data_IF_375919975207
#
_entry.id   IF_375919975207
#
_cell.length_a   1.000
_cell.length_b   1.000
_cell.length_c   1.000
_cell.angle_alpha   90.00
_cell.angle_beta   90.00
_cell.angle_gamma   90.00
#
_symmetry.space_group_name_H-M   'P 1'
#
loop_
_entity.id
_entity.type
_entity.pdbx_description
1 polymer ?
#
# COMPACT_ATOMS: atom_id res chain seq x y z
N UNK A 1 -1.62 -19.66 6.33
CA UNK A 1 -1.59 -18.41 5.75
C UNK A 1 -1.26 -18.74 4.37
N UNK A 2 -2.12 -18.21 3.77
CA UNK A 2 -1.74 -17.85 2.20
C UNK A 2 -0.72 -16.89 1.74
N UNK A 3 -0.17 -17.22 0.85
CA UNK A 3 0.85 -16.28 -0.12
C UNK A 3 0.39 -14.79 -0.16
N UNK A 4 -0.17 -14.69 -0.41
CA UNK A 4 -1.33 -12.82 -0.47
C UNK A 4 -0.97 -12.71 1.08
N UNK A 5 -1.47 -13.41 1.76
CA UNK A 5 -1.59 -12.80 3.50
C UNK A 5 -0.49 -12.87 4.19
N UNK A 6 0.83 -13.61 3.69
CA UNK A 6 2.28 -12.98 3.89
C UNK A 6 2.86 -12.17 2.98
N UNK A 7 2.64 -11.98 2.38
CA UNK A 7 3.33 -10.48 1.27
C UNK A 7 2.43 -9.31 2.23
N UNK A 8 1.04 -9.55 2.10
CA UNK A 8 0.66 -8.07 2.70
C UNK A 8 1.21 -7.96 4.47
N UNK A 9 1.69 -8.96 5.12
CA UNK A 9 1.66 -8.57 6.36
C UNK A 9 3.16 -8.41 6.45
N UNK A 10 4.01 -8.89 5.84
CA UNK A 10 5.36 -8.54 5.52
C UNK A 10 5.51 -7.26 5.18
N UNK A 11 5.17 -6.76 3.93
CA UNK A 11 4.62 -5.14 3.77
C UNK A 11 4.58 -4.00 4.60
N UNK A 12 3.48 -5.00 5.66
CA UNK A 12 2.46 -3.84 6.25
C UNK A 12 3.57 -3.72 7.71
N UNK A 13 4.41 -4.75 8.14
CA UNK A 13 5.41 -4.54 8.94
C UNK A 13 6.44 -3.88 8.79
N UNK A 14 6.53 -3.48 7.56
CA UNK A 14 7.47 -2.71 7.18
C UNK A 14 7.36 -1.43 7.01
N UNK A 15 6.45 -1.25 6.47
CA UNK A 15 5.17 0.41 6.74
C UNK A 15 5.21 0.93 7.96
N UNK A 16 5.07 -0.29 8.55
CA UNK A 16 4.70 0.58 10.25
C UNK A 16 6.52 0.52 11.09
N UNK A 17 7.18 0.06 10.52
CA UNK A 17 9.08 0.66 11.05
C UNK A 17 9.12 1.71 10.46
N UNK A 18 8.75 2.47 9.35
CA UNK A 18 8.93 3.12 8.70
C UNK A 18 8.55 4.63 9.32
N UNK A 19 6.98 4.14 9.90
CA UNK A 19 6.55 4.77 10.12
C UNK A 19 6.97 5.29 12.16
N UNK A 20 7.44 4.28 12.60
CA UNK A 20 7.75 4.24 14.06
C UNK A 20 9.15 5.38 13.62
N UNK A 21 9.70 4.91 12.79
CA UNK A 21 11.25 5.73 12.80
C UNK A 21 11.09 7.53 12.69
N UNK A 22 9.49 8.17 12.42
CA UNK A 22 9.10 8.87 12.06
C UNK A 22 8.92 10.01 10.93
N UNK A 23 8.99 9.17 9.82
CA UNK A 23 9.13 9.55 8.98
C UNK A 23 6.80 9.48 8.09
N UNK A 24 7.22 10.94 7.83
CA UNK A 24 5.46 11.14 7.69
C UNK A 24 4.80 10.40 6.45
N UNK A 25 3.29 9.80 7.01
CA UNK A 25 2.17 8.83 6.50
C UNK A 25 2.64 9.42 5.22
N UNK A 26 2.11 10.87 4.73
CA UNK A 26 2.28 11.09 3.30
C UNK A 26 2.90 10.89 2.32
N UNK A 27 4.55 10.36 2.88
CA UNK A 27 5.31 10.58 2.30
C UNK A 27 5.21 8.79 2.16
N UNK A 28 4.65 8.00 2.42
CA UNK A 28 5.01 6.64 3.01
C UNK A 28 4.32 6.06 1.78
N UNK A 29 2.93 6.64 1.98
CA UNK A 29 1.81 6.14 1.23
C UNK A 29 2.04 6.68 -0.33
N UNK A 30 2.73 8.12 -0.96
CA UNK A 30 2.71 8.20 -2.01
C UNK A 30 4.03 7.23 -2.38
N UNK A 31 5.11 6.83 -1.92
CA UNK A 31 6.12 5.84 -2.51
C UNK A 31 5.60 4.63 -2.53
N UNK A 32 4.81 4.18 -2.03
CA UNK A 32 3.55 3.04 -2.30
C UNK A 32 3.37 2.86 -3.18
N UNK A 33 1.94 3.92 -3.78
CA UNK A 33 1.69 3.80 -4.87
C UNK A 33 2.43 3.82 -6.15
N UNK A 34 3.64 4.51 -5.77
CA UNK A 34 4.02 4.93 -7.08
C UNK A 34 5.04 3.39 -7.31
N UNK A 35 5.26 2.95 -6.23
CA UNK A 35 5.53 1.68 -6.69
C UNK A 35 4.89 0.26 -7.07
N UNK A 36 3.92 0.59 -6.45
CA UNK A 36 2.43 -0.21 -6.80
C UNK A 36 2.10 -0.21 -8.72
N UNK A 37 2.11 1.15 -8.48
CA UNK A 37 2.00 1.50 -10.30
C UNK A 37 2.93 1.19 -11.36
N UNK A 38 4.09 1.32 -11.06
CA UNK A 38 5.30 0.97 -11.73
C UNK A 38 5.31 -1.10 -12.08
N UNK A 39 4.79 -1.59 -10.50
CA UNK A 39 4.59 -3.21 -11.19
C UNK A 39 3.27 -3.05 -11.84
N UNK A 40 2.26 -3.20 -11.61
CA UNK A 40 1.63 -3.08 -12.40
C UNK A 40 2.00 -2.76 -13.98
N UNK A 41 2.16 -1.57 -14.28
CA UNK A 41 2.66 -1.40 -15.22
C UNK A 41 3.55 -2.55 -16.16
N UNK A 42 4.53 -3.06 -15.16
CA UNK A 42 5.11 -3.79 -15.64
C UNK A 42 4.56 -5.28 -16.10
N UNK A 43 3.31 -5.92 -15.81
CA UNK A 43 3.22 -6.64 -16.29
C UNK A 43 1.80 -6.87 -16.72
N UNK A 44 1.00 -5.52 -16.93
CA UNK A 44 -0.57 -5.20 -17.65
C UNK A 44 -0.36 -4.46 -18.59
N UNK A 45 -1.05 -4.66 -19.72
CA UNK A 45 -1.79 -3.91 -20.98
C UNK A 45 -2.30 -3.05 -20.05
N UNK A 46 -1.96 -1.23 -20.79
CA UNK A 46 -2.73 -0.37 -20.97
C UNK A 46 -4.29 -0.22 -19.84
N UNK A 47 -5.23 -1.30 -20.85
CA UNK A 47 -6.65 -1.51 -20.66
C UNK A 47 -6.96 -1.90 -19.30
N UNK A 48 -6.04 -3.28 -18.62
CA UNK A 48 -5.87 -3.95 -17.30
C UNK A 48 -5.41 -3.21 -16.56
N UNK A 49 -4.74 -1.88 -16.80
CA UNK A 49 -3.94 -1.61 -15.93
C UNK A 49 -4.71 -0.26 -15.69
N UNK A 50 -5.46 0.50 -16.18
CA UNK A 50 -6.70 1.49 -15.76
C UNK A 50 -7.79 0.64 -15.49
N UNK A 51 -8.38 -0.41 -15.82
CA UNK A 51 -9.06 -1.05 -14.68
C UNK A 51 -8.98 -1.48 -13.27
N UNK A 52 -7.21 -1.82 -13.23
CA UNK A 52 -7.13 -2.12 -11.64
C UNK A 52 -7.01 -0.73 -11.08
N UNK A 53 -6.77 0.57 -11.82
CA UNK A 53 -6.30 1.78 -11.07
C UNK A 53 -7.83 2.20 -10.65
N UNK A 54 -9.11 1.76 -11.72
CA UNK A 54 -10.14 2.13 -11.29
C UNK A 54 -10.78 1.44 -9.88
N UNK A 55 -10.63 0.16 -10.17
CA UNK A 55 -11.31 -0.68 -8.76
C UNK A 55 -9.95 -0.58 -7.42
N UNK A 56 -9.13 -0.05 -7.54
CA UNK A 56 -8.60 0.54 -6.56
C UNK A 56 -9.03 2.08 -5.86
N UNK A 57 -8.93 2.80 -6.83
CA UNK A 57 -9.58 4.12 -6.68
C UNK A 57 -11.13 4.10 -5.84
N UNK A 58 -12.22 2.67 -6.44
CA UNK A 58 -13.71 2.63 -6.10
C UNK A 58 -13.44 2.01 -5.20
N UNK A 59 -12.61 1.54 -4.60
CA UNK A 59 -12.65 0.22 -3.41
C UNK A 59 -12.46 1.21 -2.55
N UNK A 60 -13.52 0.95 -1.10
CA UNK A 60 -13.54 1.40 0.23
C UNK A 60 -12.79 1.03 1.04
N UNK A 61 -12.41 1.43 1.56
CA UNK A 61 -11.46 0.63 2.33
C UNK A 61 -11.42 1.75 4.41
N UNK A 62 -10.68 0.67 5.31
CA UNK A 62 -10.61 1.64 6.59
C UNK A 62 -9.71 2.03 6.55
N UNK A 63 -9.34 3.42 7.66
CA UNK A 63 -7.88 3.98 7.64
C UNK A 63 -7.53 2.56 8.89
N UNK A 64 -6.17 2.92 9.08
CA UNK A 64 -5.39 2.76 10.38
C UNK A 64 -5.71 3.14 11.26
N UNK A 65 -5.77 2.63 12.33
CA UNK A 65 -5.56 3.50 13.53
C UNK A 65 -4.26 3.94 13.64
N UNK A 66 -3.67 5.21 13.62
CA UNK A 66 -2.31 5.71 13.47
C UNK A 66 -2.60 6.77 14.84
N UNK A 67 -2.02 6.42 15.81
CA UNK A 67 -1.68 7.46 17.23
C UNK A 67 -0.49 8.10 17.53
N UNK A 68 -0.49 9.00 17.89
CA UNK A 68 1.50 9.04 17.94
C UNK A 68 1.96 8.26 18.93
N UNK A 69 3.14 7.72 18.54
CA UNK A 69 3.95 6.91 19.03
C UNK A 69 3.53 5.32 18.86
N UNK A 70 1.65 5.43 18.43
CA UNK A 70 1.10 3.67 18.64
C UNK A 70 0.55 3.65 16.91
N UNK A 71 0.92 2.20 16.55
CA UNK A 71 -0.06 1.78 15.10
C UNK A 71 -0.66 0.58 15.86
N UNK A 72 -1.78 0.47 14.89
CA UNK A 72 -2.90 0.10 15.48
C UNK A 72 -3.74 -0.51 13.76
#
# INVERSE_FOLDING_TARGET
MNDEDKVYHDLLDHVFQLLEHGLPVMMVAASLMAIAQRLYRTNLKEEDYQRIMKIAYETNVEPYDIKKGTLH
#
